data_IF_520826486210
#
_entry.id   IF_520826486210
#
_cell.length_a   1.000
_cell.length_b   1.000
_cell.length_c   1.000
_cell.angle_alpha   90.00
_cell.angle_beta   90.00
_cell.angle_gamma   90.00
#
_symmetry.space_group_name_H-M   'P 1'
#
loop_
_entity.id
_entity.type
_entity.pdbx_description
1 polymer ?
#
# COMPACT_ATOMS: atom_id res chain seq x y z
N UNK A 1 35.84 30.94 -34.75
CA UNK A 1 35.63 32.31 -35.27
C UNK A 1 35.79 32.89 -36.81
N UNK A 2 34.38 33.30 -37.33
CA UNK A 2 34.33 33.83 -38.79
C UNK A 2 32.84 33.80 -38.82
N UNK A 3 32.15 35.24 -38.34
CA UNK A 3 30.82 35.39 -38.51
C UNK A 3 31.23 35.70 -39.99
N UNK A 4 30.02 35.37 -40.79
CA UNK A 4 29.54 35.82 -41.83
C UNK A 4 27.99 35.58 -41.96
N UNK A 5 27.28 37.11 -42.11
CA UNK A 5 26.14 37.52 -42.30
C UNK A 5 26.14 37.84 -43.15
N UNK A 6 24.64 38.20 -44.31
CA UNK A 6 24.08 38.84 -45.94
C UNK A 6 24.31 37.84 -46.78
N UNK A 7 23.41 38.02 -47.54
CA UNK A 7 22.35 38.42 -47.36
C UNK A 7 21.80 38.12 -48.98
N UNK A 8 20.00 37.83 -49.22
CA UNK A 8 19.25 38.11 -50.01
C UNK A 8 19.32 37.66 -51.46
N UNK A 9 18.90 36.38 -51.89
CA UNK A 9 17.99 37.20 -53.57
C UNK A 9 16.75 35.46 -53.24
N UNK A 10 15.79 36.31 -53.63
CA UNK A 10 14.22 36.13 -53.82
C UNK A 10 13.88 34.49 -54.97
N UNK A 11 13.25 33.86 -54.62
CA UNK A 11 13.26 33.03 -55.31
C UNK A 11 11.20 32.70 -55.00
N UNK A 12 10.21 33.90 -55.29
CA UNK A 12 9.26 33.58 -55.18
C UNK A 12 8.52 32.08 -56.03
N UNK A 13 8.31 31.19 -55.35
CA UNK A 13 7.75 30.11 -56.41
C UNK A 13 5.91 30.30 -55.85
N UNK A 14 5.15 31.03 -56.59
CA UNK A 14 3.96 31.26 -57.07
C UNK A 14 2.81 30.17 -55.55
N UNK A 15 2.43 31.21 -55.17
CA UNK A 15 1.26 30.72 -54.70
C UNK A 15 0.08 29.35 -55.89
N UNK A 16 0.22 28.36 -55.37
CA UNK A 16 -0.92 27.27 -56.12
C UNK A 16 -2.15 27.66 -54.80
N UNK A 17 -3.16 27.35 -55.30
CA UNK A 17 -4.16 27.64 -54.84
C UNK A 17 -4.57 26.47 -53.75
N UNK A 18 -5.35 26.89 -52.85
CA UNK A 18 -6.86 26.27 -51.57
C UNK A 18 -6.33 24.92 -50.94
N UNK A 19 -5.71 25.40 -49.69
CA UNK A 19 -6.68 25.15 -48.79
C UNK A 19 -6.34 25.76 -47.27
N UNK A 20 -6.65 26.08 -46.71
CA UNK A 20 -7.13 26.66 -45.14
C UNK A 20 -5.85 26.89 -44.22
N UNK A 21 -5.17 27.94 -44.58
CA UNK A 21 -4.24 28.54 -42.96
C UNK A 21 -5.64 28.72 -41.78
N UNK A 22 -5.69 28.03 -41.31
CA UNK A 22 -5.14 28.39 -39.53
C UNK A 22 -4.43 27.21 -38.22
N UNK A 23 -3.56 27.41 -38.58
CA UNK A 23 -3.20 28.01 -36.96
C UNK A 23 -4.00 27.69 -35.97
N UNK A 24 -3.71 26.33 -35.71
CA UNK A 24 -3.49 26.16 -34.00
C UNK A 24 -2.41 25.20 -33.93
N UNK A 25 -1.34 25.80 -32.90
CA UNK A 25 -0.02 25.15 -32.76
C UNK A 25 -0.50 23.62 -32.13
N UNK A 26 0.66 22.32 -32.19
CA UNK A 26 0.60 21.88 -31.42
C UNK A 26 0.18 22.69 -29.99
N UNK A 27 -0.80 22.81 -29.58
CA UNK A 27 -1.12 23.18 -28.00
C UNK A 27 -1.06 21.45 -27.45
N UNK A 28 0.37 21.15 -27.41
CA UNK A 28 0.88 20.55 -25.99
C UNK A 28 0.26 21.47 -24.78
N UNK A 29 -1.13 21.26 -25.07
CA UNK A 29 -2.19 20.95 -23.58
C UNK A 29 -1.26 19.88 -23.02
N UNK A 30 -0.18 20.54 -22.38
CA UNK A 30 0.31 19.67 -20.90
C UNK A 30 -0.87 19.33 -20.17
N UNK A 31 -1.47 17.99 -20.49
CA UNK A 31 -2.87 17.03 -20.08
C UNK A 31 -2.42 17.66 -18.51
N UNK A 32 -3.03 18.85 -17.93
CA UNK A 32 -2.60 18.66 -16.67
C UNK A 32 -3.28 17.25 -16.09
N UNK A 33 -2.38 16.85 -15.32
CA UNK A 33 -2.78 15.17 -14.84
C UNK A 33 -3.23 16.03 -13.35
N UNK A 34 -4.32 16.20 -13.73
CA UNK A 34 -5.17 16.06 -11.90
C UNK A 34 -4.86 15.27 -11.44
N UNK A 35 -3.94 15.49 -10.47
CA UNK A 35 -3.55 14.62 -9.38
C UNK A 35 -4.76 14.70 -8.51
N UNK A 36 -5.66 14.14 -8.73
CA UNK A 36 -6.92 13.51 -8.12
C UNK A 36 -6.20 12.79 -6.42
N UNK A 37 -6.31 13.34 -5.65
CA UNK A 37 -5.57 12.91 -4.23
C UNK A 37 -7.18 13.22 -3.04
N UNK A 38 -6.86 12.12 -1.92
CA UNK A 38 -7.80 12.41 -1.61
C UNK A 38 -7.48 12.78 0.12
N UNK A 39 -8.18 13.59 1.22
CA UNK A 39 -7.32 13.70 2.18
C UNK A 39 -8.52 13.02 3.02
N UNK A 40 -7.89 12.02 3.55
CA UNK A 40 -8.14 10.95 4.77
C UNK A 40 -8.34 11.05 6.51
N UNK A 41 -8.83 10.79 6.90
CA UNK A 41 -8.69 11.17 8.28
C UNK A 41 -8.13 10.07 8.90
N UNK A 42 -7.35 9.93 9.74
CA UNK A 42 -6.05 9.49 10.51
C UNK A 42 -7.30 8.59 11.66
N UNK A 43 -8.44 8.48 12.04
CA UNK A 43 -9.20 7.78 12.77
C UNK A 43 -9.54 7.17 11.83
N UNK A 44 -9.96 7.14 10.41
CA UNK A 44 -10.45 6.23 9.07
C UNK A 44 -9.61 5.29 9.08
N UNK A 45 -8.88 5.56 8.93
CA UNK A 45 -7.16 4.71 8.60
C UNK A 45 -6.58 3.80 9.58
N UNK A 46 -6.97 4.25 10.82
CA UNK A 46 -7.01 3.59 12.15
C UNK A 46 -7.97 2.08 12.34
N UNK A 47 -9.56 2.44 11.38
CA UNK A 47 -10.35 1.82 11.86
C UNK A 47 -10.71 1.03 10.69
N UNK A 48 -9.63 0.99 9.17
CA UNK A 48 -9.49 0.44 8.14
C UNK A 48 -8.31 -0.71 8.82
N UNK A 49 -7.58 -0.66 9.50
CA UNK A 49 -6.31 -1.37 9.67
C UNK A 49 -6.89 -2.29 10.84
N UNK A 50 -7.19 -1.56 11.96
CA UNK A 50 -7.63 -2.71 12.71
C UNK A 50 -8.98 -3.65 12.78
N UNK A 51 -9.55 -3.47 11.26
CA UNK A 51 -10.48 -4.57 10.68
C UNK A 51 -9.63 -5.36 10.14
N UNK A 52 -8.56 -4.82 9.26
CA UNK A 52 -7.79 -5.83 8.34
C UNK A 52 -6.92 -6.57 9.61
N UNK A 53 -6.74 -6.20 11.11
CA UNK A 53 -6.28 -7.47 11.21
C UNK A 53 -7.12 -8.09 12.28
N UNK A 54 -8.19 -7.80 12.45
CA UNK A 54 -9.44 -8.32 13.38
C UNK A 54 -9.43 -9.67 12.00
N UNK A 55 -9.89 -9.56 10.88
CA UNK A 55 -10.50 -9.81 9.77
C UNK A 55 -9.55 -11.12 9.20
N UNK A 56 -7.79 -10.90 9.69
CA UNK A 56 -6.75 -11.25 9.41
C UNK A 56 -6.59 -12.32 10.71
N UNK A 57 -7.07 -11.92 12.25
CA UNK A 57 -6.87 -12.87 13.38
C UNK A 57 -8.10 -13.90 13.25
N UNK A 58 -8.68 -13.46 12.79
CA UNK A 58 -10.18 -14.46 12.68
C UNK A 58 -10.09 -15.16 11.68
N UNK A 59 -9.50 -14.89 10.55
CA UNK A 59 -9.15 -16.00 9.01
C UNK A 59 -7.93 -17.17 9.77
N UNK A 60 -7.11 -16.81 10.46
CA UNK A 60 -6.03 -17.49 10.78
C UNK A 60 -6.57 -18.55 12.46
N UNK A 61 -7.00 -17.59 12.96
CA UNK A 61 -7.35 -18.58 14.63
C UNK A 61 -5.99 -17.66 15.26
N UNK A 62 -5.47 -16.56 15.35
CA UNK A 62 -4.07 -16.46 16.33
C UNK A 62 -4.52 -15.41 16.44
N UNK A 63 -4.01 -14.77 17.63
CA UNK A 63 -3.72 -13.64 18.57
C UNK A 63 -4.12 -12.34 17.33
N UNK A 64 -4.31 -11.29 17.70
CA UNK A 64 -4.12 -9.69 16.80
C UNK A 64 -2.68 -9.32 16.72
N UNK A 65 -1.92 -9.68 17.95
CA UNK A 65 -0.37 -9.44 17.76
C UNK A 65 0.26 -9.79 16.63
N UNK A 66 0.17 -11.09 16.63
CA UNK A 66 0.61 -11.88 15.59
C UNK A 66 -0.02 -11.99 13.99
N UNK A 67 -1.44 -11.57 13.93
CA UNK A 67 -2.02 -10.92 12.68
C UNK A 67 -1.26 -9.81 12.64
N UNK A 68 -1.26 -8.85 13.36
CA UNK A 68 -0.25 -7.53 12.59
C UNK A 68 1.38 -7.31 12.09
N UNK A 69 1.98 -8.79 13.06
CA UNK A 69 3.54 -8.86 12.70
C UNK A 69 2.94 -10.01 11.12
N UNK A 70 2.25 -10.71 11.07
CA UNK A 70 2.24 -11.13 10.02
C UNK A 70 1.65 -10.21 8.38
N UNK A 71 0.77 -9.45 8.86
CA UNK A 71 0.82 -8.51 7.88
C UNK A 71 1.85 -7.42 8.00
N UNK A 72 2.68 -6.79 8.53
CA UNK A 72 3.79 -6.29 8.46
C UNK A 72 4.59 -7.05 7.44
N UNK A 73 4.90 -8.31 7.61
CA UNK A 73 5.95 -8.91 6.86
C UNK A 73 5.10 -9.30 5.21
N UNK A 74 3.97 -9.03 5.01
CA UNK A 74 3.37 -9.09 3.80
C UNK A 74 2.69 -7.99 3.26
N UNK A 75 3.34 -6.82 3.96
CA UNK A 75 3.11 -5.14 2.90
C UNK A 75 1.70 -4.94 3.35
N UNK A 76 1.27 -5.28 4.45
CA UNK A 76 -0.40 -5.27 4.70
C UNK A 76 -0.96 -6.07 3.80
N UNK A 77 -0.87 -7.33 3.50
CA UNK A 77 -1.79 -7.52 2.52
C UNK A 77 -2.18 -8.91 2.60
N UNK A 78 -3.31 -8.90 3.17
CA UNK A 78 -4.49 -10.06 3.36
C UNK A 78 -4.70 -11.27 2.62
N UNK A 79 -4.10 -10.47 1.00
CA UNK A 79 -4.54 -12.09 0.56
C UNK A 79 -2.90 -12.68 0.68
N UNK A 80 -2.01 -12.08 0.35
CA UNK A 80 -0.40 -12.90 0.16
C UNK A 80 -0.76 -13.34 1.80
N UNK A 81 -0.75 -12.86 2.99
CA UNK A 81 -0.98 -13.95 4.05
C UNK A 81 -2.13 -15.16 4.10
N UNK A 82 -2.99 -15.20 3.14
CA UNK A 82 -3.91 -16.13 3.10
C UNK A 82 -3.32 -17.06 2.30
N UNK A 83 -2.87 -16.79 1.14
CA UNK A 83 -2.16 -17.62 0.07
C UNK A 83 -0.83 -18.33 0.87
N UNK A 84 -0.33 -17.92 1.21
CA UNK A 84 0.61 -18.32 1.85
C UNK A 84 0.79 -19.61 2.68
N UNK A 85 -0.39 -18.94 3.43
CA UNK A 85 -0.90 -19.56 5.00
C UNK A 85 -1.44 -20.72 4.39
N UNK A 86 -2.12 -21.10 3.63
CA UNK A 86 -3.26 -22.11 3.47
C UNK A 86 -2.10 -22.72 1.81
N UNK A 87 -0.79 -22.38 1.18
CA UNK A 87 0.09 -23.37 0.93
C UNK A 87 1.64 -24.00 1.69
N UNK A 88 1.16 -23.80 2.69
CA UNK A 88 2.12 -24.12 4.04
C UNK A 88 1.81 -25.66 4.49
N UNK A 89 2.47 -26.47 4.40
CA UNK A 89 2.60 -27.71 4.75
C UNK A 89 1.78 -28.20 6.41
N UNK A 90 1.76 -27.27 6.89
CA UNK A 90 0.90 -26.46 7.75
C UNK A 90 1.17 -25.39 8.80
N UNK A 91 -0.32 -25.00 9.80
CA UNK A 91 -0.21 -23.40 9.69
C UNK A 91 0.82 -23.28 11.04
N UNK A 92 1.25 -25.11 12.00
CA UNK A 92 2.54 -24.32 12.35
C UNK A 92 3.60 -24.03 11.81
N UNK A 93 3.75 -24.85 10.58
CA UNK A 93 5.39 -24.67 9.97
C UNK A 93 5.23 -23.41 9.40
N UNK A 94 3.98 -22.75 8.98
CA UNK A 94 4.06 -21.14 8.31
C UNK A 94 4.55 -20.19 9.78
N UNK A 95 3.80 -20.44 10.64
CA UNK A 95 4.44 -19.73 11.64
C UNK A 95 5.88 -19.49 12.49
N UNK A 96 6.27 -20.65 12.48
CA UNK A 96 7.30 -20.86 12.60
C UNK A 96 8.82 -20.35 11.56
N UNK A 97 7.94 -20.53 10.02
CA UNK A 97 8.76 -19.60 8.79
C UNK A 97 8.90 -18.12 9.46
N UNK A 98 7.77 -17.66 9.69
CA UNK A 98 7.47 -16.42 9.88
C UNK A 98 7.89 -16.04 11.43
N UNK A 99 8.53 -16.83 11.92
CA UNK A 99 9.05 -16.22 13.59
C UNK A 99 8.54 -15.81 14.39
N UNK A 100 6.78 -16.39 14.27
CA UNK A 100 5.55 -15.71 15.12
C UNK A 100 5.05 -16.83 16.24
N UNK A 101 5.59 -17.93 16.07
CA UNK A 101 4.99 -19.12 16.69
C UNK A 101 5.06 -18.94 18.25
N UNK A 102 5.73 -18.85 18.82
CA UNK A 102 6.47 -18.37 19.80
C UNK A 102 5.26 -17.01 20.69
N UNK A 103 4.92 -16.24 19.91
CA UNK A 103 4.33 -14.98 20.25
C UNK A 103 2.59 -15.20 20.22
N UNK A 104 1.81 -16.32 19.83
CA UNK A 104 0.85 -16.31 19.82
C UNK A 104 0.44 -16.97 21.68
N UNK A 105 -0.14 -16.09 21.90
CA UNK A 105 -0.26 -16.25 23.41
C UNK A 105 -2.22 -16.29 23.25
N UNK A 106 -2.55 -17.02 22.51
CA UNK A 106 -4.21 -16.96 22.05
C UNK A 106 -4.80 -17.36 23.12
N UNK A 107 -5.09 -17.42 24.41
CA UNK A 107 -5.38 -18.23 25.08
C UNK A 107 -7.12 -18.31 25.70
N UNK A 108 -8.02 -18.86 24.44
CA UNK A 108 -9.45 -19.24 24.89
C UNK A 108 -9.54 -19.62 26.19
N UNK A 109 -10.76 -19.28 27.22
CA UNK A 109 -11.14 -19.67 28.38
C UNK A 109 -11.09 -18.74 29.82
N UNK A 110 -11.51 -18.88 30.26
CA UNK A 110 -11.48 -18.01 31.76
C UNK A 110 -10.76 -18.57 32.60
N UNK A 111 -9.21 -18.15 32.74
CA UNK A 111 -8.15 -18.50 33.93
C UNK A 111 -8.40 -17.80 34.90
N UNK A 112 -8.25 -18.74 36.28
CA UNK A 112 -8.78 -18.03 37.43
C UNK A 112 -7.46 -17.65 38.07
N UNK A 113 -7.96 -16.57 39.20
CA UNK A 113 -6.75 -15.56 39.90
C UNK A 113 -5.37 -15.49 39.20
N UNK A 114 -4.97 -14.44 38.55
CA UNK A 114 -3.62 -14.41 37.86
C UNK A 114 -2.99 -13.59 38.18
N UNK A 115 -1.18 -14.55 39.09
CA UNK A 115 -0.54 -13.60 39.65
C UNK A 115 -0.17 -12.91 39.06
N UNK A 116 0.58 -11.53 39.32
CA UNK A 116 1.17 -10.41 38.57
C UNK A 116 2.80 -10.57 38.62
N UNK A 117 3.28 -11.68 37.51
CA UNK A 117 4.88 -11.30 37.72
C UNK A 117 5.75 -10.18 37.87
N UNK A 118 5.10 -8.80 38.16
CA UNK A 118 5.49 -7.84 38.41
C UNK A 118 5.94 -7.16 39.62
N UNK A 119 4.63 -7.20 39.97
CA UNK A 119 3.79 -6.56 41.46
C UNK A 119 3.73 -7.91 42.38
N UNK A 120 3.99 -8.72 41.97
CA UNK A 120 3.51 -10.13 43.00
C UNK A 120 2.13 -10.14 43.72
N UNK A 121 1.13 -9.39 42.48
CA UNK A 121 -0.26 -8.68 43.67
C UNK A 121 -1.04 -10.01 42.66
N UNK A 122 -2.00 -11.12 43.36
CA UNK A 122 -2.43 -11.89 43.00
C UNK A 122 -4.31 -11.56 42.44
N UNK A 123 -4.63 -11.05 41.24
CA UNK A 123 -5.61 -10.56 40.89
C UNK A 123 -6.87 -11.55 40.40
N UNK A 124 -7.15 -11.10 41.99
CA UNK A 124 -8.41 -11.94 42.37
C UNK A 124 -9.18 -11.48 41.39
N UNK A 125 -10.66 -12.33 40.81
CA UNK A 125 -11.31 -11.54 40.10
C UNK A 125 -13.10 -11.81 41.03
#
# INVERSE_FOLDING_TARGET
MSDYDSGDDEEYSYMSDGDEVIEDGMSLVEKATHHEYQVVDLGVLQAQQTHTIAETSDMLQVSKDVAILLLRRNGWSKDIVQDRYYAAESPLAFLQKQGVALVDKLQLGAKNDLDCGVCGDTVKR
#
